data_IF_930294825542
#
_entry.id   IF_930294825542
#
_cell.length_a   1.000
_cell.length_b   1.000
_cell.length_c   1.000
_cell.angle_alpha   90.00
_cell.angle_beta   90.00
_cell.angle_gamma   90.00
#
_symmetry.space_group_name_H-M   'P 1'
#
loop_
_entity.id
_entity.type
_entity.pdbx_description
1 polymer ?
#
# COMPACT_ATOMS: atom_id res chain seq x y z
N UNK A 1 2.72 -43.29 45.81
CA UNK A 1 3.52 -42.27 44.63
C UNK A 1 2.08 -41.28 44.65
N UNK A 2 2.77 -40.03 45.61
CA UNK A 2 1.60 -38.92 45.58
C UNK A 2 2.00 -38.26 44.44
N UNK A 3 0.49 -37.77 44.09
CA UNK A 3 0.47 -36.53 42.63
C UNK A 3 -0.51 -35.67 43.39
N UNK A 4 0.19 -34.28 43.58
CA UNK A 4 -0.13 -33.14 44.15
C UNK A 4 -0.22 -32.45 43.13
N UNK A 5 -1.59 -31.96 43.12
CA UNK A 5 -2.47 -30.88 42.19
C UNK A 5 -2.25 -29.63 42.81
N UNK A 6 -1.77 -28.67 42.25
CA UNK A 6 -1.93 -27.34 42.76
C UNK A 6 -2.81 -26.39 41.95
N UNK A 7 -3.23 -25.73 43.00
CA UNK A 7 -4.52 -24.98 42.93
C UNK A 7 -4.13 -23.36 42.01
N UNK A 8 -4.67 -23.28 40.53
CA UNK A 8 -4.48 -21.92 39.88
C UNK A 8 -5.77 -21.16 40.60
N UNK A 9 -4.90 -19.80 40.97
CA UNK A 9 -5.81 -18.68 41.88
C UNK A 9 -6.48 -17.83 40.74
N UNK A 10 -7.32 -17.01 40.74
CA UNK A 10 -7.79 -16.10 39.83
C UNK A 10 -7.27 -14.34 39.86
N UNK A 11 -6.56 -14.09 38.87
CA UNK A 11 -6.29 -13.29 38.41
C UNK A 11 -7.56 -11.54 38.51
N UNK A 12 -7.64 -11.36 39.78
CA UNK A 12 -8.57 -9.94 40.35
C UNK A 12 -8.06 -8.95 39.14
N UNK A 13 -9.17 -8.87 37.77
CA UNK A 13 -8.76 -7.21 36.87
C UNK A 13 -9.71 -5.79 37.87
N UNK A 14 -8.47 -4.71 37.99
CA UNK A 14 -8.88 -3.52 38.43
C UNK A 14 -9.25 -3.27 37.43
N UNK A 15 -10.21 -2.18 37.64
CA UNK A 15 -11.54 -1.57 36.81
C UNK A 15 -10.98 -0.31 36.76
N UNK A 16 -9.85 0.74 35.94
CA UNK A 16 -9.73 1.80 36.58
C UNK A 16 -10.64 2.47 35.46
N UNK A 17 -11.67 3.29 36.56
CA UNK A 17 -12.42 4.18 36.11
C UNK A 17 -11.76 5.37 36.08
N UNK A 18 -11.77 6.03 34.83
CA UNK A 18 -11.19 7.35 34.49
C UNK A 18 -12.30 8.24 34.15
N UNK A 19 -12.64 8.87 34.75
CA UNK A 19 -13.72 10.09 34.37
C UNK A 19 -12.92 11.31 34.70
N UNK A 20 -12.40 12.03 33.55
CA UNK A 20 -11.78 13.82 33.19
C UNK A 20 -13.10 13.81 32.52
N UNK A 21 -13.81 14.87 32.54
CA UNK A 21 -14.98 16.14 31.98
C UNK A 21 -13.63 17.17 31.59
N UNK A 22 -13.47 16.90 30.36
CA UNK A 22 -13.43 18.32 29.69
C UNK A 22 -14.21 19.17 28.94
N UNK A 23 -14.78 20.09 29.92
CA UNK A 23 -15.80 20.78 28.83
C UNK A 23 -14.62 22.43 28.00
N UNK A 24 -14.84 21.66 26.69
CA UNK A 24 -13.92 22.33 25.98
C UNK A 24 -14.71 23.63 24.85
N UNK A 25 -14.71 24.91 25.18
CA UNK A 25 -15.68 25.19 24.87
C UNK A 25 -15.47 25.85 23.31
N UNK A 26 -16.10 25.69 22.32
CA UNK A 26 -16.60 25.36 20.98
C UNK A 26 -16.23 27.26 20.16
N UNK A 27 -15.05 27.37 20.27
CA UNK A 27 -14.85 28.63 19.45
C UNK A 27 -14.95 28.61 18.00
N UNK A 28 -15.97 28.74 16.99
CA UNK A 28 -16.39 28.78 16.29
C UNK A 28 -15.62 29.93 15.66
N UNK A 29 -14.29 29.39 14.90
CA UNK A 29 -13.75 30.34 13.79
C UNK A 29 -14.68 29.95 12.20
N UNK A 30 -15.31 31.16 11.77
CA UNK A 30 -15.49 31.39 10.66
C UNK A 30 -14.69 31.35 9.42
N UNK A 31 -14.57 30.42 9.10
CA UNK A 31 -13.61 30.51 7.98
C UNK A 31 -13.85 30.68 6.85
N UNK A 32 -13.95 31.88 5.99
CA UNK A 32 -14.76 32.44 4.45
C UNK A 32 -13.71 31.69 3.32
N UNK A 33 -14.13 30.84 2.77
CA UNK A 33 -13.71 30.27 1.92
C UNK A 33 -13.71 30.96 0.58
N UNK A 34 -13.08 31.99 0.06
CA UNK A 34 -12.89 32.21 -1.00
C UNK A 34 -12.63 31.25 -1.86
N UNK A 35 -13.72 30.97 -2.57
CA UNK A 35 -13.47 30.62 -4.00
C UNK A 35 -12.92 31.20 -5.39
N UNK A 36 -11.83 31.36 -5.95
CA UNK A 36 -11.51 31.68 -7.04
C UNK A 36 -11.89 30.15 -7.57
N UNK A 37 -12.44 31.09 -8.71
CA UNK A 37 -12.94 30.01 -10.50
C UNK A 37 -11.72 30.40 -11.10
N UNK A 38 -10.83 29.94 -11.42
CA UNK A 38 -9.84 29.34 -12.41
C UNK A 38 -10.99 29.15 -13.92
N UNK A 39 -11.22 29.88 -14.53
CA UNK A 39 -11.90 29.87 -16.27
C UNK A 39 -10.40 29.29 -16.73
N UNK A 40 -10.21 28.44 -17.55
CA UNK A 40 -10.13 27.71 -18.09
C UNK A 40 -10.21 28.19 -19.56
N UNK A 41 -9.75 28.60 -20.54
CA UNK A 41 -10.09 28.22 -22.11
C UNK A 41 -10.23 27.14 -22.47
N UNK A 42 -11.20 26.72 -22.58
CA UNK A 42 -11.21 25.29 -24.08
C UNK A 42 -10.93 25.66 -25.23
N UNK A 43 -9.58 24.84 -25.82
CA UNK A 43 -9.36 24.82 -27.20
C UNK A 43 -9.82 23.83 -27.65
N UNK A 44 -11.12 24.50 -28.38
CA UNK A 44 -11.57 23.24 -29.37
C UNK A 44 -10.42 22.84 -30.25
N UNK A 45 -10.27 21.79 -30.40
CA UNK A 45 -9.39 20.77 -31.65
C UNK A 45 -10.32 20.57 -32.65
N UNK A 46 -10.30 21.17 -33.91
CA UNK A 46 -10.83 20.48 -35.07
C UNK A 46 -10.45 18.30 -35.05
N UNK A 47 -11.57 17.97 -34.98
CA UNK A 47 -11.42 16.59 -34.92
C UNK A 47 -11.60 16.34 -36.97
N UNK A 48 -10.96 16.32 -37.48
CA UNK A 48 -10.87 15.88 -38.72
C UNK A 48 -11.86 14.23 -38.65
N UNK A 49 -12.59 14.31 -39.78
CA UNK A 49 -13.36 12.88 -39.37
C UNK A 49 -11.97 11.61 -40.79
N UNK A 50 -11.69 10.47 -39.61
CA UNK A 50 -11.38 9.92 -40.49
C UNK A 50 -12.15 9.00 -41.17
N UNK A 51 -11.68 8.28 -42.55
CA UNK A 51 -12.67 7.64 -43.23
C UNK A 51 -12.78 6.25 -42.50
N UNK A 52 -14.41 5.80 -42.23
CA UNK A 52 -14.78 4.32 -41.91
C UNK A 52 -14.29 3.35 -42.43
N UNK A 53 -12.92 2.72 -42.13
CA UNK A 53 -12.68 1.58 -42.82
C UNK A 53 -13.14 0.94 -41.67
N UNK A 54 -14.53 0.34 -41.74
CA UNK A 54 -14.54 -0.51 -40.90
C UNK A 54 -14.23 -2.44 -41.68
N UNK A 55 -12.66 -2.29 -41.18
CA UNK A 55 -12.62 -4.24 -41.42
C UNK A 55 -13.17 -4.42 -40.54
N UNK A 56 -14.00 -5.18 -41.53
CA UNK A 56 -14.91 -6.49 -40.69
C UNK A 56 -13.50 -7.44 -40.27
N UNK A 57 -13.43 -7.50 -39.28
CA UNK A 57 -11.90 -8.28 -38.77
C UNK A 57 -12.99 -9.32 -38.28
N UNK A 58 -13.11 -10.59 -39.77
CA UNK A 58 -13.54 -12.27 -38.75
C UNK A 58 -12.38 -12.67 -38.23
N UNK A 59 -12.94 -12.87 -36.96
CA UNK A 59 -11.18 -14.10 -36.19
C UNK A 59 -11.24 -14.95 -36.87
N UNK A 60 -9.97 -14.95 -37.57
CA UNK A 60 -9.18 -16.32 -38.00
C UNK A 60 -9.80 -17.09 -37.44
N UNK A 61 -10.59 -18.53 -37.30
CA UNK A 61 -10.88 -19.45 -36.04
C UNK A 61 -8.94 -19.97 -35.66
N UNK A 62 -8.59 -19.54 -34.52
CA UNK A 62 -7.62 -20.56 -33.69
C UNK A 62 -6.14 -19.94 -33.68
N UNK A 63 -5.90 -18.84 -34.25
CA UNK A 63 -4.81 -18.12 -33.08
C UNK A 63 -4.81 -18.12 -31.73
N UNK A 64 -4.04 -19.19 -31.23
CA UNK A 64 -3.84 -19.70 -30.43
C UNK A 64 -2.23 -18.80 -29.68
N UNK A 65 -2.16 -18.49 -29.09
CA UNK A 65 -1.10 -17.63 -28.47
C UNK A 65 -0.27 -18.64 -28.16
N UNK A 66 -0.82 -20.34 -28.31
CA UNK A 66 0.37 -21.44 -27.64
C UNK A 66 -0.94 -22.76 -27.86
N UNK A 67 -1.63 -22.88 -28.84
CA UNK A 67 -2.08 -24.04 -28.82
C UNK A 67 -3.54 -24.02 -27.50
N UNK A 68 -3.45 -23.22 -26.73
CA UNK A 68 -4.72 -22.85 -25.49
C UNK A 68 -6.09 -22.58 -26.53
N UNK A 69 -7.13 -22.95 -26.05
CA UNK A 69 -8.32 -22.40 -26.54
C UNK A 69 -8.98 -21.61 -25.40
N UNK A 70 -10.14 -20.94 -25.45
CA UNK A 70 -10.69 -19.80 -24.67
C UNK A 70 -11.00 -20.03 -23.38
N UNK A 71 -12.01 -21.84 -23.52
CA UNK A 71 -12.26 -22.60 -22.37
C UNK A 71 -11.15 -23.21 -21.60
N UNK A 72 -9.82 -23.82 -22.22
CA UNK A 72 -8.63 -24.10 -21.46
C UNK A 72 -8.38 -22.60 -20.71
N UNK A 73 -8.06 -21.78 -21.38
CA UNK A 73 -7.73 -20.17 -20.40
C UNK A 73 -8.74 -20.09 -19.03
N UNK A 74 -9.51 -20.06 -19.65
CA UNK A 74 -10.79 -19.59 -18.50
C UNK A 74 -10.94 -20.78 -17.31
N UNK A 75 -10.57 -21.70 -17.70
CA UNK A 75 -10.89 -22.68 -16.70
C UNK A 75 -9.61 -22.74 -15.92
N UNK A 76 -8.26 -22.57 -16.40
CA UNK A 76 -7.56 -22.73 -15.66
C UNK A 76 -7.14 -21.03 -14.88
N UNK A 77 -7.25 -19.77 -15.63
CA UNK A 77 -7.85 -18.80 -14.96
C UNK A 77 -8.56 -18.70 -13.39
N UNK A 78 -9.51 -19.05 -13.39
CA UNK A 78 -10.75 -19.84 -12.48
C UNK A 78 -9.89 -20.74 -11.33
N UNK A 79 -9.26 -22.05 -12.28
CA UNK A 79 -8.28 -22.92 -10.71
C UNK A 79 -7.73 -21.99 -10.48
N UNK A 80 -6.59 -21.10 -11.01
CA UNK A 80 -6.23 -20.62 -9.87
C UNK A 80 -6.30 -18.96 -9.23
N UNK A 81 -7.03 -18.35 -9.24
CA UNK A 81 -7.92 -17.66 -8.96
C UNK A 81 -8.91 -18.31 -7.58
N UNK A 82 -9.03 -19.60 -7.44
CA UNK A 82 -9.24 -20.29 -6.49
C UNK A 82 -8.32 -21.14 -5.53
N UNK A 83 -7.29 -20.76 -5.90
CA UNK A 83 -6.11 -20.78 -5.29
C UNK A 83 -5.85 -19.49 -4.79
N UNK A 84 -6.05 -18.64 -5.06
CA UNK A 84 -5.88 -17.37 -4.87
C UNK A 84 -3.93 -16.68 -5.24
N UNK A 85 -3.63 -17.53 -6.77
CA UNK A 85 -2.92 -17.55 -7.36
C UNK A 85 -3.41 -16.26 -8.47
N UNK A 86 -3.79 -15.27 -8.22
CA UNK A 86 -4.18 -14.06 -9.11
C UNK A 86 -3.42 -13.43 -9.83
N UNK A 87 -2.30 -13.68 -10.10
CA UNK A 87 -1.20 -12.98 -10.90
C UNK A 87 -1.16 -14.64 -12.22
N UNK A 88 -1.31 -15.56 -11.81
CA UNK A 88 -1.33 -16.33 -13.17
C UNK A 88 -2.89 -16.72 -13.18
N UNK A 89 -4.09 -16.59 -12.62
CA UNK A 89 -5.31 -16.02 -13.22
C UNK A 89 -5.29 -15.17 -14.08
N UNK A 90 -4.94 -13.89 -13.83
CA UNK A 90 -4.89 -12.35 -14.81
C UNK A 90 -4.14 -12.89 -15.90
N UNK A 91 -2.94 -13.74 -15.90
CA UNK A 91 -2.08 -13.81 -16.89
C UNK A 91 -3.15 -14.86 -18.38
N UNK A 92 -3.58 -15.61 -17.37
CA UNK A 92 -4.84 -16.54 -18.32
C UNK A 92 -6.01 -15.71 -18.55
N UNK A 93 -6.88 -15.07 -17.66
CA UNK A 93 -7.84 -14.26 -18.48
C UNK A 93 -7.35 -12.93 -19.17
N UNK A 94 -6.45 -12.70 -19.62
CA UNK A 94 -5.75 -12.36 -20.80
C UNK A 94 -5.33 -12.85 -21.40
N UNK A 95 -5.16 -13.91 -21.36
CA UNK A 95 -4.76 -15.31 -23.34
C UNK A 95 -6.20 -15.22 -23.47
N UNK A 96 -7.45 -15.78 -22.53
CA UNK A 96 -8.62 -15.51 -22.93
C UNK A 96 -9.44 -14.48 -23.62
N UNK A 97 -9.63 -13.62 -23.11
CA UNK A 97 -9.21 -11.94 -24.29
C UNK A 97 -8.51 -11.99 -25.50
N UNK A 98 -7.34 -12.30 -25.67
CA UNK A 98 -6.14 -12.38 -26.87
C UNK A 98 -6.91 -13.08 -27.95
N UNK A 99 -8.24 -14.33 -27.66
CA UNK A 99 -8.40 -15.24 -28.30
C UNK A 99 -9.76 -15.18 -28.57
N UNK A 100 -10.44 -14.10 -27.81
CA UNK A 100 -12.15 -13.66 -27.90
C UNK A 100 -12.23 -12.32 -27.80
N UNK A 101 -11.58 -11.21 -28.05
CA UNK A 101 -11.64 -10.09 -28.05
C UNK A 101 -13.25 -9.58 -27.88
N UNK A 102 -13.30 -8.77 -26.64
CA UNK A 102 -14.62 -8.01 -26.48
C UNK A 102 -15.40 -8.57 -25.53
N UNK A 103 -15.17 -10.38 -24.91
CA UNK A 103 -15.48 -10.90 -24.09
C UNK A 103 -16.01 -10.35 -22.93
N UNK A 104 -16.85 -10.15 -22.43
CA UNK A 104 -17.57 -9.19 -21.28
C UNK A 104 -17.27 -9.97 -19.66
N UNK A 105 -17.06 -11.65 -20.30
CA UNK A 105 -16.98 -12.40 -19.04
C UNK A 105 -14.99 -12.54 -18.70
N UNK A 106 -14.46 -12.67 -20.15
CA UNK A 106 -13.15 -12.60 -19.44
C UNK A 106 -12.71 -11.33 -19.20
N UNK A 107 -13.17 -10.22 -19.51
CA UNK A 107 -12.77 -8.77 -18.61
C UNK A 107 -13.28 -8.69 -17.34
N UNK A 108 -14.47 -8.99 -17.33
CA UNK A 108 -14.48 -9.15 -15.76
C UNK A 108 -14.06 -9.58 -14.60
N UNK A 109 -13.89 -10.68 -15.29
CA UNK A 109 -12.35 -11.80 -14.48
C UNK A 109 -11.25 -11.46 -14.11
N UNK A 110 -10.41 -10.67 -15.21
CA UNK A 110 -9.51 -10.26 -15.64
C UNK A 110 -8.84 -8.82 -14.54
N UNK A 111 -10.11 -7.98 -14.87
CA UNK A 111 -10.56 -6.86 -13.43
C UNK A 111 -10.22 -7.26 -12.27
N UNK A 112 -11.29 -8.42 -11.79
CA UNK A 112 -11.39 -8.62 -10.48
C UNK A 112 -10.26 -9.44 -9.62
N UNK A 113 -9.12 -9.90 -11.42
CA UNK A 113 -7.52 -10.00 -10.81
C UNK A 113 -6.72 -9.27 -10.19
N UNK A 114 -6.89 -8.11 -11.51
CA UNK A 114 -6.08 -7.18 -10.93
C UNK A 114 -6.73 -6.07 -9.72
N UNK A 115 -7.92 -5.86 -9.42
CA UNK A 115 -8.22 -5.55 -8.24
C UNK A 115 -7.66 -6.40 -7.02
N UNK A 116 -7.47 -7.49 -6.70
CA UNK A 116 -6.90 -8.16 -5.77
C UNK A 116 -5.48 -8.08 -5.85
N UNK A 117 -4.89 -8.17 -6.74
CA UNK A 117 -3.08 -7.69 -7.14
C UNK A 117 -3.15 -6.56 -5.97
N UNK A 118 -3.59 -5.09 -7.03
CA UNK A 118 -3.82 -3.97 -6.18
C UNK A 118 -3.74 -4.02 -4.59
N UNK A 119 -4.91 -4.42 -4.52
CA UNK A 119 -5.60 -4.57 -3.24
C UNK A 119 -4.18 -5.25 -2.12
N UNK A 120 -3.46 -6.23 -2.73
CA UNK A 120 -2.67 -6.94 -2.05
C UNK A 120 -1.72 -6.27 -2.15
N UNK A 121 -0.95 -5.57 -2.67
CA UNK A 121 -0.19 -4.80 -2.79
C UNK A 121 0.16 -3.49 -1.90
N UNK A 122 -1.13 -2.47 -1.72
CA UNK A 122 -1.65 -1.65 -0.70
C UNK A 122 -1.48 -2.18 0.89
N UNK A 123 -1.69 -3.32 0.70
CA UNK A 123 -2.11 -4.17 2.45
C UNK A 123 -1.02 -4.03 2.68
N UNK A 124 0.21 -4.71 2.00
CA UNK A 124 1.33 -4.99 2.46
C UNK A 124 2.14 -3.72 2.56
N UNK A 125 2.18 -3.12 1.77
CA UNK A 125 2.78 -1.97 2.14
C UNK A 125 2.48 -1.14 3.18
N UNK A 126 0.93 -0.66 3.48
CA UNK A 126 0.82 -0.22 4.58
C UNK A 126 0.97 -1.37 5.79
N UNK A 127 1.03 -2.24 5.75
CA UNK A 127 1.64 -3.29 7.04
C UNK A 127 3.13 -2.30 7.66
N UNK A 128 4.04 -2.55 6.13
CA UNK A 128 5.54 -1.58 6.42
C UNK A 128 6.03 -0.19 6.60
N UNK A 129 4.93 0.35 6.25
CA UNK A 129 4.73 1.82 6.83
C UNK A 129 4.01 1.60 8.30
N UNK A 130 3.20 1.08 8.84
CA UNK A 130 2.70 0.71 10.04
C UNK A 130 3.59 0.33 11.35
N UNK A 131 4.19 -0.78 10.72
CA UNK A 131 5.68 -0.92 11.87
C UNK A 131 7.04 0.27 11.67
N UNK A 132 7.50 0.58 10.36
CA UNK A 132 8.08 1.51 10.66
C UNK A 132 7.79 2.76 11.25
N UNK A 133 6.63 3.12 11.57
CA UNK A 133 6.13 4.17 12.20
C UNK A 133 6.37 3.64 13.85
N UNK A 134 6.29 2.47 14.19
CA UNK A 134 6.58 1.95 15.50
C UNK A 134 7.73 1.92 15.67
N UNK A 135 8.52 1.44 15.05
CA UNK A 135 10.41 1.58 14.86
C UNK A 135 10.65 3.09 15.23
N UNK A 136 10.19 4.15 14.45
CA UNK A 136 10.81 5.40 14.06
C UNK A 136 10.50 5.88 15.68
N UNK A 137 9.15 5.67 16.31
CA UNK A 137 8.65 6.01 17.88
C UNK A 137 9.27 5.67 18.50
N UNK A 138 9.91 4.08 18.61
CA UNK A 138 10.54 3.46 19.62
C UNK A 138 12.09 4.19 19.83
N UNK A 139 12.66 4.63 18.33
CA UNK A 139 13.90 4.78 18.08
C UNK A 139 14.29 6.28 19.12
N UNK A 140 13.57 7.15 18.25
CA UNK A 140 13.15 8.15 19.00
C UNK A 140 12.80 8.80 20.36
N UNK A 141 12.38 8.10 20.73
CA UNK A 141 12.28 7.83 22.52
C UNK A 141 13.14 7.20 23.24
N UNK A 142 13.77 6.63 22.49
CA UNK A 142 15.21 6.08 23.58
C UNK A 142 16.45 7.15 23.02
N UNK A 143 16.15 7.85 22.10
CA UNK A 143 17.37 8.68 21.22
C UNK A 143 18.55 8.38 21.02
N UNK A 144 17.73 7.01 19.85
CA UNK A 144 18.70 5.97 18.85
C UNK A 144 18.49 7.17 17.38
N UNK A 145 19.32 8.32 17.53
CA UNK A 145 18.66 8.92 16.19
C UNK A 145 20.03 8.39 14.98
N UNK A 146 20.40 7.40 14.58
CA UNK A 146 20.99 6.40 13.83
C UNK A 146 19.58 5.81 13.39
N UNK A 147 18.97 5.11 14.42
CA UNK A 147 18.22 4.50 13.53
C UNK A 147 16.77 5.01 13.20
N UNK A 148 16.80 6.49 14.11
CA UNK A 148 15.47 6.60 13.56
C UNK A 148 15.68 7.47 12.12
N UNK A 149 16.94 7.67 11.75
CA UNK A 149 17.54 8.37 10.61
C UNK A 149 17.70 7.17 9.46
N UNK A 150 18.01 6.17 9.76
CA UNK A 150 17.63 4.62 8.71
C UNK A 150 16.33 4.29 9.01
N UNK A 151 15.59 4.73 9.37
CA UNK A 151 13.80 3.96 9.35
C UNK A 151 13.00 5.24 9.10
N UNK A 152 13.87 6.52 8.61
CA UNK A 152 13.13 7.42 8.00
C UNK A 152 13.50 7.57 6.83
N UNK A 153 14.84 6.80 5.93
CA UNK A 153 15.14 6.71 5.01
C UNK A 153 14.35 5.68 4.63
N UNK A 154 13.80 4.64 5.42
CA UNK A 154 12.81 3.03 4.79
C UNK A 154 11.69 4.09 4.76
N UNK A 155 11.11 4.69 5.55
CA UNK A 155 9.20 5.16 5.36
C UNK A 155 9.70 6.08 3.76
N UNK A 156 10.71 6.71 3.48
CA UNK A 156 10.87 7.39 2.27
C UNK A 156 10.21 6.82 0.73
N UNK A 157 10.83 5.50 0.98
CA UNK A 157 10.56 4.72 -0.03
C UNK A 157 9.25 4.06 -0.29
N UNK A 158 8.92 3.90 0.43
CA UNK A 158 7.21 3.40 0.89
C UNK A 158 6.20 4.70 0.63
N UNK A 159 6.64 6.27 1.05
CA UNK A 159 5.97 7.14 0.44
C UNK A 159 5.66 7.57 -0.78
N UNK A 160 4.86 8.14 -1.05
CA UNK A 160 4.93 8.52 -2.88
C UNK A 160 5.55 9.61 -2.81
N UNK A 161 6.44 10.07 -3.96
CA UNK A 161 6.79 10.70 -4.94
C UNK A 161 6.23 11.90 -4.92
N UNK A 162 6.57 13.08 -4.92
CA UNK A 162 6.47 14.18 -4.64
C UNK A 162 4.74 14.70 -3.75
N UNK A 163 4.66 13.93 -2.37
CA UNK A 163 3.36 14.12 -1.60
C UNK A 163 4.00 14.71 -0.50
N UNK A 164 3.42 15.57 -0.42
CA UNK A 164 3.57 16.18 1.49
C UNK A 164 4.04 15.37 2.34
N UNK A 165 4.05 14.34 2.52
CA UNK A 165 3.88 13.53 3.26
C UNK A 165 5.60 13.19 3.22
N UNK A 166 6.11 12.82 2.06
CA UNK A 166 7.50 12.96 1.44
C UNK A 166 8.50 13.76 1.76
N UNK A 167 7.95 15.04 1.36
CA UNK A 167 8.70 16.14 2.22
C UNK A 167 8.77 16.29 3.51
N UNK A 168 7.41 15.92 4.20
CA UNK A 168 7.86 16.03 5.71
C UNK A 168 9.12 15.09 6.96
N UNK A 169 8.91 13.88 5.49
CA UNK A 169 10.26 13.07 6.51
C UNK A 169 11.65 13.39 5.99
N UNK A 170 11.54 14.04 4.87
CA UNK A 170 12.77 14.85 4.31
C UNK A 170 13.43 15.81 5.44
N UNK A 171 12.37 16.91 5.46
CA UNK A 171 12.50 17.52 6.91
C UNK A 171 13.14 17.34 8.23
N UNK A 172 12.11 16.09 8.52
CA UNK A 172 12.42 15.05 9.69
C UNK A 172 13.64 14.68 10.30
N UNK A 173 13.99 14.36 8.93
CA UNK A 173 15.85 13.96 8.43
C UNK A 173 16.83 14.30 8.55
N UNK A 174 16.32 16.39 8.10
CA UNK A 174 17.27 17.46 8.34
C UNK A 174 17.00 17.32 9.91
N UNK A 175 16.48 17.27 10.19
CA UNK A 175 16.62 17.76 11.84
C UNK A 175 17.36 16.71 12.54
N UNK A 176 16.90 16.06 12.19
CA UNK A 176 17.67 13.94 12.89
C UNK A 176 19.06 14.16 12.79
N UNK A 177 19.51 14.72 11.04
CA UNK A 177 21.43 14.95 10.98
C UNK A 177 21.67 16.12 11.88
N UNK A 178 20.96 16.94 11.99
CA UNK A 178 21.61 18.00 13.28
C UNK A 178 21.71 17.77 14.23
N UNK A 179 20.89 17.20 14.72
CA UNK A 179 21.01 16.40 16.14
C UNK A 179 21.98 15.14 16.19
N UNK A 180 22.53 14.91 15.44
CA UNK A 180 23.67 13.60 14.73
C UNK A 180 25.20 14.77 15.23
N UNK A 181 25.04 15.61 14.24
CA UNK A 181 25.91 16.35 14.23
C UNK A 181 26.52 17.20 15.76
N UNK A 182 25.56 17.21 16.64
CA UNK A 182 25.72 18.30 17.37
C UNK A 182 26.09 17.43 18.60
N UNK A 183 26.30 16.02 18.77
CA UNK A 183 26.66 15.01 19.54
C UNK A 183 28.00 14.55 19.55
N UNK A 184 28.56 14.86 20.53
CA UNK A 184 30.05 14.59 20.30
C UNK A 184 30.60 13.58 21.23
N UNK A 185 29.52 12.72 21.75
CA UNK A 185 29.44 10.96 21.99
C UNK A 185 29.08 9.97 21.44
N UNK A 186 30.42 9.87 20.28
CA UNK A 186 30.08 8.55 19.40
C UNK A 186 30.29 7.14 19.56
N UNK A 187 30.79 7.02 21.10
CA UNK A 187 31.12 5.43 20.85
C UNK A 187 29.64 4.83 22.30
N UNK A 188 28.50 5.16 21.75
CA UNK A 188 27.07 4.66 22.33
C UNK A 188 26.05 4.56 21.12
N UNK A 189 26.61 4.61 20.11
CA UNK A 189 26.09 4.69 18.76
C UNK A 189 25.22 3.22 18.03
N UNK A 190 23.68 3.12 18.58
CA UNK A 190 22.73 2.27 18.20
C UNK A 190 23.01 0.66 18.77
N UNK A 191 22.48 0.03 19.63
CA UNK A 191 22.51 -1.26 20.07
C UNK A 191 20.86 -1.85 19.62
N UNK A 192 20.17 -0.89 18.64
CA UNK A 192 18.94 -1.50 18.77
C UNK A 192 18.52 -1.81 17.28
N UNK A 193 19.43 -1.14 16.01
CA UNK A 193 18.86 -1.27 14.63
C UNK A 193 19.63 -2.73 13.64
N UNK A 194 20.72 -2.95 14.61
CA UNK A 194 21.74 -3.73 14.29
C UNK A 194 21.15 -4.98 14.86
N UNK A 195 20.43 -5.32 15.24
CA UNK A 195 19.90 -6.43 15.83
C UNK A 195 18.77 -7.27 14.64
N UNK A 196 18.00 -6.38 13.57
CA UNK A 196 17.06 -6.42 12.99
C UNK A 196 17.61 -7.53 11.54
N UNK A 197 18.54 -7.95 11.25
CA UNK A 197 18.77 -8.63 10.21
C UNK A 197 18.85 -8.64 8.87
N UNK A 198 20.15 -9.39 8.13
CA UNK A 198 20.38 -8.88 6.72
C UNK A 198 19.25 -9.01 5.57
N UNK A 199 18.89 -8.57 4.54
CA UNK A 199 18.25 -8.78 3.63
C UNK A 199 18.80 -9.72 2.75
N UNK A 200 18.64 -10.91 3.15
CA UNK A 200 18.80 -12.21 2.16
C UNK A 200 17.89 -12.30 0.90
#
# INVERSE_FOLDING_TARGET
>A
MFLTSNPIKPLRRRVCSWRLAASFLSVFSTVTLVSTLSVHPATAQSVTPMPDGRIRSTPAPGLSTAGMTFKQAMNIGYAASRQGDFNTALINFQRALLIQPGNAYAAAAADNMAFYIQYGRVSTRQRAITQLQSTLTSAITQKDWVCAATTIDQLTTYTEPGSLNRERLIGQRGEISGLLDARLDHDRWSTVCSAQQPVY
#
